data_IF_811093329961
#
_entry.id   IF_811093329961
#
_cell.length_a   1.000
_cell.length_b   1.000
_cell.length_c   1.000
_cell.angle_alpha   90.00
_cell.angle_beta   90.00
_cell.angle_gamma   90.00
#
_symmetry.space_group_name_H-M   'P 1'
#
loop_
_entity.id
_entity.type
_entity.pdbx_description
1 polymer ?
#
# COMPACT_ATOMS: atom_id res chain seq x y z
N UNK A 1 70.02 -5.45 56.87
CA UNK A 1 70.09 -5.42 55.53
C UNK A 1 69.25 -6.47 54.44
N UNK A 2 69.20 -7.56 54.04
CA UNK A 2 68.58 -8.58 53.64
C UNK A 2 66.87 -8.64 54.18
N UNK A 3 66.62 -8.06 54.87
CA UNK A 3 64.78 -8.26 54.92
C UNK A 3 64.25 -6.92 54.23
N UNK A 4 65.47 -5.69 54.36
CA UNK A 4 64.80 -4.05 53.82
C UNK A 4 64.75 -4.72 52.25
N UNK A 5 65.89 -5.28 51.61
CA UNK A 5 65.73 -5.38 49.78
C UNK A 5 64.86 -6.22 50.05
N UNK A 6 63.89 -7.07 50.44
CA UNK A 6 63.14 -8.17 50.18
C UNK A 6 61.86 -7.00 49.89
N UNK A 7 61.60 -6.11 50.64
CA UNK A 7 60.05 -5.41 50.90
C UNK A 7 60.20 -4.53 50.03
N UNK A 8 61.55 -3.92 49.97
CA UNK A 8 61.44 -2.82 48.38
C UNK A 8 61.19 -3.68 46.91
N UNK A 9 61.53 -4.62 46.84
CA UNK A 9 61.44 -5.82 45.90
C UNK A 9 59.90 -6.37 45.56
N UNK A 10 58.91 -6.21 46.61
CA UNK A 10 58.06 -6.64 47.08
C UNK A 10 56.99 -5.74 46.35
N UNK A 11 56.94 -4.30 46.93
CA UNK A 11 56.53 -2.93 46.72
C UNK A 11 56.55 -2.43 44.97
N UNK A 12 58.02 -3.00 44.71
CA UNK A 12 58.50 -2.45 43.08
C UNK A 12 57.39 -3.79 42.16
N UNK A 13 56.95 -5.28 42.46
CA UNK A 13 56.44 -5.85 42.01
C UNK A 13 55.03 -5.41 41.70
N UNK A 14 54.49 -4.89 43.13
CA UNK A 14 53.05 -4.54 43.24
C UNK A 14 52.63 -3.22 42.18
N UNK A 15 53.92 -2.08 41.99
CA UNK A 15 53.43 -1.46 41.45
C UNK A 15 53.53 -1.40 39.60
N UNK A 16 54.49 -2.49 39.52
CA UNK A 16 54.48 -2.93 37.82
C UNK A 16 52.93 -4.02 37.81
N UNK A 17 52.21 -4.36 38.59
CA UNK A 17 50.93 -5.15 37.95
C UNK A 17 50.16 -3.65 38.18
N UNK A 18 49.92 -3.15 38.72
CA UNK A 18 49.21 -1.64 38.75
C UNK A 18 49.12 -0.49 37.02
N UNK A 19 49.50 -1.03 36.36
CA UNK A 19 49.48 -0.27 34.76
C UNK A 19 48.79 -1.27 33.77
N UNK A 20 48.25 -2.31 34.30
CA UNK A 20 47.14 -2.49 33.09
C UNK A 20 46.17 -1.10 32.69
N UNK A 21 46.25 -0.07 31.72
CA UNK A 21 45.83 0.47 31.03
C UNK A 21 44.41 -0.14 30.87
N UNK A 22 43.07 0.04 31.28
CA UNK A 22 41.86 -0.24 30.81
C UNK A 22 42.21 0.48 29.41
N UNK A 23 42.47 -0.67 28.50
CA UNK A 23 41.83 -0.19 27.02
C UNK A 23 40.54 0.33 27.51
N UNK A 24 40.09 1.64 27.05
CA UNK A 24 38.69 1.89 27.39
C UNK A 24 38.41 1.36 25.74
N UNK A 25 37.74 0.27 25.59
CA UNK A 25 36.97 -0.31 24.48
C UNK A 25 35.89 0.86 24.02
N UNK A 26 36.99 1.66 22.63
CA UNK A 26 35.92 2.46 22.22
C UNK A 26 34.49 2.08 21.85
N UNK A 27 33.48 2.47 22.35
CA UNK A 27 32.17 1.94 22.02
C UNK A 27 32.46 2.01 20.34
N UNK A 28 31.54 0.95 19.93
CA UNK A 28 31.66 1.30 18.28
C UNK A 28 31.24 2.43 18.30
N UNK A 29 31.30 3.99 17.51
CA UNK A 29 31.10 5.48 16.95
C UNK A 29 30.01 4.86 16.82
N UNK A 30 28.44 5.13 17.11
CA UNK A 30 27.47 4.69 16.64
C UNK A 30 27.53 5.34 15.18
N UNK A 31 26.70 4.70 13.99
CA UNK A 31 26.60 5.03 12.84
C UNK A 31 25.57 6.07 12.70
N UNK A 32 25.90 7.03 12.08
CA UNK A 32 24.87 8.23 11.64
C UNK A 32 23.63 7.65 11.48
N UNK A 33 22.29 8.51 11.90
CA UNK A 33 21.35 8.07 11.74
C UNK A 33 20.60 8.61 10.35
N UNK A 34 20.08 7.65 9.18
CA UNK A 34 19.73 8.04 8.51
C UNK A 34 18.37 9.36 7.70
N UNK A 35 18.92 10.65 7.55
CA UNK A 35 17.82 11.33 7.17
C UNK A 35 16.60 10.86 6.63
N UNK A 36 15.07 10.50 7.12
CA UNK A 36 14.22 10.46 6.11
C UNK A 36 12.92 11.67 6.07
N UNK A 37 12.81 11.89 4.82
CA UNK A 37 12.79 13.38 4.49
C UNK A 37 10.84 12.80 3.80
N UNK A 38 9.89 13.37 4.53
CA UNK A 38 8.43 12.94 4.37
C UNK A 38 7.89 13.75 3.92
N UNK A 39 7.46 14.14 2.50
CA UNK A 39 7.01 15.41 2.05
C UNK A 39 5.11 15.42 2.27
N UNK A 40 5.19 16.65 2.97
CA UNK A 40 3.76 17.09 3.20
C UNK A 40 3.71 18.84 2.88
N UNK A 41 2.02 18.32 2.52
CA UNK A 41 1.17 19.64 1.50
C UNK A 41 0.15 19.36 1.95
N UNK A 42 -1.09 20.57 1.41
CA UNK A 42 -2.57 20.63 1.40
C UNK A 42 -2.97 19.55 0.71
N UNK A 43 -3.78 18.77 1.26
CA UNK A 43 -4.99 17.49 0.89
C UNK A 43 -3.95 16.17 0.96
N UNK A 44 -2.61 16.37 1.23
CA UNK A 44 -2.19 15.00 1.38
C UNK A 44 -2.83 13.88 2.25
N UNK A 45 -3.05 12.96 1.55
CA UNK A 45 -3.90 11.26 2.09
C UNK A 45 -2.71 11.33 3.45
N UNK A 46 -3.79 10.76 4.33
CA UNK A 46 -2.89 10.78 6.00
C UNK A 46 -2.28 9.54 6.18
N UNK A 47 -2.85 8.72 5.66
CA UNK A 47 -1.82 7.04 5.97
C UNK A 47 -0.83 7.36 4.63
N UNK A 48 -0.69 7.73 4.05
CA UNK A 48 0.46 7.46 2.73
C UNK A 48 1.61 8.12 3.20
N UNK A 49 1.32 9.14 4.37
CA UNK A 49 2.81 9.76 5.19
C UNK A 49 2.94 9.23 6.76
N UNK A 50 1.69 8.89 7.37
CA UNK A 50 1.55 8.73 8.71
C UNK A 50 2.33 7.28 8.80
N UNK A 51 1.86 6.26 7.74
CA UNK A 51 1.96 5.07 7.78
C UNK A 51 3.53 4.56 7.36
N UNK A 52 4.31 5.34 6.47
CA UNK A 52 5.65 5.22 6.35
C UNK A 52 6.55 6.04 7.62
N UNK A 53 5.98 7.53 7.92
CA UNK A 53 6.71 7.80 9.35
C UNK A 53 6.79 6.70 10.33
N UNK A 54 5.99 6.07 10.48
CA UNK A 54 5.36 4.77 11.84
C UNK A 54 6.68 4.20 11.75
N UNK A 55 6.41 3.24 10.55
CA UNK A 55 7.14 2.08 10.06
C UNK A 55 8.47 2.86 9.90
N UNK A 56 9.76 3.72 9.38
CA UNK A 56 10.41 4.33 9.17
C UNK A 56 10.91 4.76 10.86
N UNK A 57 9.94 5.99 11.24
CA UNK A 57 10.52 6.22 13.00
C UNK A 57 10.82 5.13 13.83
N UNK A 58 10.63 3.62 13.72
CA UNK A 58 10.19 2.79 14.86
C UNK A 58 11.57 2.22 14.96
N UNK A 59 12.45 2.56 13.99
CA UNK A 59 13.93 2.21 13.75
C UNK A 59 14.74 3.36 14.33
N UNK A 60 15.85 2.60 15.39
CA UNK A 60 16.82 3.59 16.40
C UNK A 60 17.78 4.54 15.04
N UNK A 61 17.82 4.01 13.92
CA UNK A 61 18.81 4.27 13.41
C UNK A 61 18.56 5.33 12.00
N UNK A 62 16.94 6.34 12.26
CA UNK A 62 16.86 6.88 11.36
C UNK A 62 16.01 8.38 12.28
N UNK A 63 16.28 9.27 11.51
CA UNK A 63 15.50 10.46 11.90
C UNK A 63 14.81 10.70 10.70
N UNK A 64 13.79 10.78 11.36
CA UNK A 64 11.98 10.59 10.63
C UNK A 64 11.73 12.30 10.60
N UNK A 65 11.27 13.24 9.77
CA UNK A 65 10.45 14.38 9.73
C UNK A 65 9.71 14.77 8.51
N UNK A 66 8.91 15.57 8.80
CA UNK A 66 8.16 16.05 7.51
C UNK A 66 8.16 17.30 7.38
N UNK A 67 8.34 17.44 5.85
CA UNK A 67 9.36 18.39 5.08
C UNK A 67 7.70 19.51 4.20
N UNK A 68 7.82 20.73 4.12
CA UNK A 68 6.74 21.32 3.07
C UNK A 68 7.49 22.60 2.57
N UNK A 69 6.97 23.04 1.65
CA UNK A 69 7.29 24.17 1.02
C UNK A 69 7.55 25.39 1.97
N UNK A 70 6.27 25.31 2.84
CA UNK A 70 6.20 26.69 3.65
C UNK A 70 5.85 25.88 5.26
N UNK A 71 6.48 26.88 6.00
CA UNK A 71 6.20 26.57 8.06
C UNK A 71 4.69 26.26 8.41
N UNK A 72 3.58 26.88 7.56
CA UNK A 72 2.52 26.90 7.90
C UNK A 72 1.80 25.49 7.60
N UNK A 73 1.00 25.60 8.97
CA UNK A 73 0.19 24.27 9.04
C UNK A 73 -0.50 23.68 7.72
N UNK A 74 -0.14 22.51 7.47
CA UNK A 74 -0.85 22.16 5.86
C UNK A 74 -2.18 21.73 6.51
N UNK A 75 -3.04 21.16 5.84
CA UNK A 75 -4.91 20.77 5.50
C UNK A 75 -4.37 19.31 4.92
N UNK A 76 -4.55 18.54 5.98
CA UNK A 76 -4.91 16.90 4.69
C UNK A 76 -6.07 16.58 4.07
N UNK A 77 -6.26 15.52 3.67
CA UNK A 77 -7.74 15.38 2.42
C UNK A 77 -9.07 15.07 3.56
N UNK A 78 -8.64 15.16 4.51
CA UNK A 78 -9.33 14.84 5.90
C UNK A 78 -10.20 15.68 6.92
N UNK A 79 -8.82 16.87 6.34
CA UNK A 79 -9.14 17.94 7.29
C UNK A 79 -8.07 18.53 8.37
N UNK A 80 -7.32 17.31 8.70
CA UNK A 80 -6.65 17.20 9.89
C UNK A 80 -5.22 18.35 9.90
N UNK A 81 -4.87 18.99 10.53
CA UNK A 81 -3.55 20.05 10.28
C UNK A 81 -2.61 19.81 11.17
N UNK A 82 -1.53 20.03 10.37
CA UNK A 82 -0.14 19.00 10.62
C UNK A 82 0.76 20.61 10.35
N UNK A 83 1.49 20.54 11.29
CA UNK A 83 2.73 21.53 11.31
C UNK A 83 4.19 21.00 10.98
N UNK A 84 4.80 20.92 9.34
CA UNK A 84 5.46 20.48 9.16
C UNK A 84 6.94 20.82 9.87
N UNK A 85 7.62 19.68 10.16
CA UNK A 85 8.66 19.69 11.25
C UNK A 85 10.37 20.97 9.97
N UNK A 86 10.17 20.93 9.01
CA UNK A 86 10.95 21.65 8.10
C UNK A 86 10.85 22.38 7.09
N UNK A 87 11.03 23.12 6.22
CA UNK A 87 10.53 23.57 5.01
C UNK A 87 11.99 23.11 3.86
N UNK A 88 11.55 23.30 2.92
CA UNK A 88 12.55 22.77 1.83
C UNK A 88 13.86 23.80 1.75
N UNK A 89 13.70 25.04 2.67
CA UNK A 89 14.79 25.59 2.81
C UNK A 89 16.47 25.21 3.65
N UNK A 90 15.32 24.72 5.10
CA UNK A 90 15.99 24.67 6.38
C UNK A 90 16.04 23.06 6.68
N UNK A 91 15.79 21.95 5.92
CA UNK A 91 15.97 20.45 6.44
C UNK A 91 17.34 19.88 5.83
N UNK A 92 16.79 19.21 7.14
CA UNK A 92 18.72 18.12 6.78
C UNK A 92 18.19 17.27 5.55
N UNK A 93 19.79 17.84 4.83
CA UNK A 93 20.17 16.66 4.04
C UNK A 93 19.54 15.04 4.24
N UNK A 94 18.63 15.10 2.88
CA UNK A 94 17.37 13.94 2.91
C UNK A 94 18.48 12.40 2.69
N UNK A 95 18.55 11.18 3.22
CA UNK A 95 19.19 10.15 2.84
C UNK A 95 17.80 9.27 1.88
N UNK A 96 16.15 9.33 2.20
CA UNK A 96 15.22 8.88 2.13
C UNK A 96 14.25 9.74 1.92
N UNK A 97 13.54 9.77 0.55
CA UNK A 97 12.54 10.69 0.56
C UNK A 97 11.52 9.81 0.84
N UNK A 98 10.30 10.37 0.87
CA UNK A 98 9.06 9.55 0.91
C UNK A 98 8.19 10.55 0.22
N UNK A 99 7.13 10.27 -1.05
CA UNK A 99 6.29 11.43 -1.27
C UNK A 99 5.10 10.58 -1.34
N UNK A 100 4.16 10.89 -0.52
CA UNK A 100 2.69 10.52 -0.27
C UNK A 100 1.79 11.14 -0.92
N UNK A 101 0.83 10.61 -1.54
CA UNK A 101 -0.23 11.09 -2.48
C UNK A 101 -1.08 12.28 -1.79
N UNK A 102 -2.24 11.73 -2.51
CA UNK A 102 -3.59 12.94 -2.01
C UNK A 102 -3.90 13.99 -2.83
N UNK A 103 -3.74 15.11 -2.59
CA UNK A 103 -4.19 16.06 -3.86
C UNK A 103 -2.94 16.86 -4.85
N UNK A 104 -2.11 15.64 -4.71
CA UNK A 104 -0.97 15.47 -5.46
C UNK A 104 -1.19 16.22 -6.86
N UNK A 105 -2.64 16.56 -7.36
CA UNK A 105 -2.41 17.21 -8.67
C UNK A 105 -2.83 18.66 -8.84
N UNK A 106 -2.87 19.54 -7.39
CA UNK A 106 -2.44 20.75 -7.54
C UNK A 106 -1.22 21.46 -6.92
N UNK A 107 -0.52 20.68 -6.90
CA UNK A 107 1.29 20.45 -6.51
C UNK A 107 2.23 20.48 -7.60
N UNK A 108 1.46 19.25 -9.00
CA UNK A 108 2.69 18.66 -10.06
C UNK A 108 3.00 20.49 -10.56
N UNK A 109 2.08 21.13 -10.93
CA UNK A 109 2.81 22.32 -11.75
C UNK A 109 3.39 23.17 -10.69
N UNK A 110 3.27 23.12 -9.65
CA UNK A 110 4.70 23.99 -8.57
C UNK A 110 6.14 23.61 -8.60
N UNK A 111 6.49 24.52 -9.72
CA UNK A 111 7.98 24.17 -9.91
C UNK A 111 8.48 24.51 -8.45
N UNK A 112 8.35 24.36 -7.44
CA UNK A 112 9.41 24.53 -6.14
C UNK A 112 9.34 23.14 -5.90
N UNK A 113 8.32 22.72 -5.73
CA UNK A 113 7.90 21.13 -5.37
C UNK A 113 8.71 20.09 -6.25
N UNK A 114 8.50 20.23 -7.76
CA UNK A 114 9.30 19.68 -8.44
C UNK A 114 10.45 19.71 -8.18
N UNK A 115 11.18 20.95 -8.41
CA UNK A 115 12.58 21.37 -8.28
C UNK A 115 13.26 20.39 -6.38
N UNK A 116 12.57 20.46 -5.66
CA UNK A 116 12.81 19.80 -4.45
C UNK A 116 13.01 18.66 -4.26
N UNK A 117 11.81 17.81 -5.34
CA UNK A 117 11.99 16.51 -5.28
C UNK A 117 13.16 16.00 -6.27
N UNK A 118 13.52 16.60 -7.54
CA UNK A 118 14.49 16.38 -7.78
C UNK A 118 15.80 16.68 -7.82
N UNK A 119 16.18 17.66 -6.83
CA UNK A 119 17.28 17.98 -6.26
C UNK A 119 17.66 17.23 -5.05
N UNK A 120 16.56 16.68 -4.67
CA UNK A 120 17.09 15.74 -2.95
C UNK A 120 17.09 14.37 -3.49
N UNK A 121 16.21 13.43 -4.86
CA UNK A 121 15.65 12.64 -5.06
C UNK A 121 17.81 12.34 -6.05
N UNK A 122 18.34 13.35 -6.58
CA UNK A 122 19.34 13.02 -7.08
C UNK A 122 20.85 12.49 -6.32
N UNK A 123 20.74 12.92 -4.49
CA UNK A 123 21.55 12.55 -3.72
C UNK A 123 20.81 11.43 -2.81
N UNK A 124 19.85 11.15 -2.31
CA UNK A 124 19.29 10.49 -1.87
C UNK A 124 19.46 8.76 -1.81
N UNK A 125 19.65 8.35 -1.38
CA UNK A 125 19.77 6.62 -1.28
C UNK A 125 18.94 5.69 -1.61
N UNK A 126 17.59 6.72 -1.25
CA UNK A 126 16.31 6.02 -1.48
C UNK A 126 14.84 6.97 -1.82
N UNK A 127 14.35 6.29 -3.06
CA UNK A 127 13.03 7.66 -2.91
C UNK A 127 11.84 6.72 -3.70
N UNK A 128 10.86 6.75 -1.84
CA UNK A 128 9.47 6.11 -2.32
C UNK A 128 8.62 6.71 -2.25
N UNK A 129 7.80 6.74 -3.43
CA UNK A 129 6.10 7.02 -3.73
C UNK A 129 4.98 6.24 -2.83
N UNK A 130 4.07 6.65 -2.19
CA UNK A 130 2.91 6.53 -1.74
C UNK A 130 1.35 6.72 -2.97
N UNK A 131 0.74 5.84 -3.48
CA UNK A 131 -0.40 6.41 -3.87
C UNK A 131 -0.16 7.26 -5.00
N UNK A 132 -0.84 8.13 -5.47
CA UNK A 132 -0.57 9.08 -6.36
C UNK A 132 0.67 10.12 -6.40
N UNK A 133 1.46 9.71 -5.07
CA UNK A 133 2.65 10.43 -4.90
C UNK A 133 3.81 9.84 -6.24
N UNK A 134 3.38 9.19 -6.68
CA UNK A 134 4.17 8.40 -8.22
C UNK A 134 4.15 9.67 -9.69
N UNK A 135 3.47 10.44 -9.41
CA UNK A 135 2.95 11.52 -10.74
C UNK A 135 4.50 12.84 -10.02
N UNK A 136 4.74 12.48 -8.93
CA UNK A 136 5.99 13.54 -8.60
C UNK A 136 7.22 12.89 -9.01
N UNK A 137 7.32 11.79 -8.94
CA UNK A 137 8.28 11.09 -9.72
C UNK A 137 8.44 11.11 -11.03
N UNK A 138 7.23 10.95 -11.31
CA UNK A 138 7.23 10.86 -13.18
C UNK A 138 7.00 12.28 -14.03
N UNK A 139 6.24 13.27 -13.08
CA UNK A 139 6.64 15.01 -13.15
C UNK A 139 8.21 15.11 -13.34
N UNK A 140 8.98 14.82 -12.44
CA UNK A 140 10.29 15.05 -11.56
C UNK A 140 10.76 14.49 -13.03
N UNK A 141 10.60 13.51 -13.70
CA UNK A 141 11.61 12.48 -14.32
C UNK A 141 12.20 11.27 -14.07
N UNK A 142 11.69 11.19 -12.90
CA UNK A 142 12.39 9.68 -12.57
C UNK A 142 11.80 8.75 -12.32
N UNK A 143 10.59 8.25 -13.77
CA UNK A 143 10.47 7.23 -13.35
C UNK A 143 10.32 6.77 -15.08
N UNK A 144 11.19 7.57 -16.18
CA UNK A 144 11.57 6.88 -17.10
C UNK A 144 12.18 5.54 -17.59
N UNK A 145 11.75 4.86 -17.85
CA UNK A 145 12.82 3.44 -18.21
C UNK A 145 12.14 2.53 -16.84
N UNK A 146 11.57 3.11 -15.68
CA UNK A 146 11.34 2.39 -14.93
C UNK A 146 9.94 1.22 -14.84
N UNK A 147 9.77 0.28 -14.28
CA UNK A 147 8.38 -0.19 -13.70
C UNK A 147 7.78 1.08 -12.27
N UNK A 148 6.85 0.84 -12.68
CA UNK A 148 5.82 1.71 -11.35
C UNK A 148 4.33 1.36 -11.73
N UNK A 149 4.11 1.81 -9.72
CA UNK A 149 2.60 1.42 -9.93
C UNK A 149 2.04 2.40 -8.85
N UNK A 150 0.90 2.48 -9.00
CA UNK A 150 0.30 3.83 -7.99
C UNK A 150 -1.26 2.83 -7.72
N UNK A 151 -2.20 3.81 -6.88
CA UNK A 151 -3.51 3.54 -6.41
C UNK A 151 -3.96 2.71 -7.57
N UNK A 152 -4.89 1.70 -7.40
CA UNK A 152 -5.69 1.40 -8.41
C UNK A 152 -6.52 2.15 -9.53
N UNK A 153 -7.16 2.92 -8.55
CA UNK A 153 -8.00 3.80 -9.78
C UNK A 153 -7.17 5.11 -10.71
N UNK A 154 -5.99 4.78 -10.85
CA UNK A 154 -5.05 6.23 -11.57
C UNK A 154 -4.02 5.09 -12.21
N UNK A 155 -3.91 3.77 -12.06
CA UNK A 155 -3.26 2.71 -13.14
C UNK A 155 -3.29 3.25 -14.85
N UNK A 156 -4.21 3.96 -15.43
CA UNK A 156 -4.46 4.14 -16.39
C UNK A 156 -3.89 5.59 -16.15
N UNK A 157 -3.97 6.74 -15.35
CA UNK A 157 -3.65 7.82 -15.57
C UNK A 157 -2.32 7.67 -15.17
N UNK A 158 -1.74 7.12 -14.40
CA UNK A 158 -0.53 7.19 -14.80
C UNK A 158 0.30 6.82 -15.70
N UNK A 159 -0.26 5.59 -16.17
CA UNK A 159 0.13 5.13 -17.45
C UNK A 159 0.16 6.23 -18.74
N UNK A 160 -1.50 6.74 -18.98
CA UNK A 160 -1.27 8.28 -19.96
C UNK A 160 0.12 9.62 -19.63
N UNK A 161 0.18 9.55 -18.05
CA UNK A 161 0.63 11.10 -17.92
C UNK A 161 2.10 10.36 -18.07
N UNK A 162 3.12 8.79 -17.61
CA UNK A 162 4.19 8.46 -17.85
C UNK A 162 4.78 7.75 -19.19
N UNK A 163 4.26 7.95 -20.20
CA UNK A 163 4.50 6.95 -20.89
C UNK A 163 5.85 6.16 -21.34
N UNK A 164 6.59 6.59 -21.08
CA UNK A 164 8.32 6.20 -21.11
C UNK A 164 8.40 4.92 -19.83
N UNK A 165 7.56 4.89 -18.90
CA UNK A 165 7.44 3.98 -17.53
C UNK A 165 6.23 2.64 -17.77
N UNK A 166 7.10 1.29 -17.50
CA UNK A 166 5.96 0.20 -17.62
C UNK A 166 5.52 0.69 -16.20
N UNK A 167 3.92 0.76 -16.45
CA UNK A 167 3.26 1.14 -15.35
C UNK A 167 2.59 -0.37 -14.88
N UNK A 168 2.42 -1.01 -13.92
CA UNK A 168 2.05 -2.54 -13.44
C UNK A 168 1.10 -2.37 -12.65
N UNK A 169 -0.03 -3.21 -12.60
CA UNK A 169 -1.32 -2.68 -11.99
C UNK A 169 -1.78 -4.00 -10.88
N UNK A 170 -0.58 -5.18 -10.71
CA UNK A 170 -1.08 -6.54 -9.94
C UNK A 170 0.17 -6.57 -8.43
N UNK A 171 1.15 -5.16 -8.42
CA UNK A 171 1.56 -5.27 -7.69
C UNK A 171 1.42 -4.16 -6.34
N UNK A 172 1.74 -4.42 -5.23
CA UNK A 172 1.49 -3.84 -4.08
C UNK A 172 2.68 -2.69 -3.90
N UNK A 173 3.92 -2.91 -4.36
CA UNK A 173 5.07 -1.94 -4.49
C UNK A 173 5.78 -2.71 -5.66
N UNK A 174 6.24 -1.67 -6.30
CA UNK A 174 7.82 -2.11 -7.16
C UNK A 174 9.21 -1.26 -6.44
N UNK A 175 10.01 -2.36 -6.76
CA UNK A 175 11.46 -1.83 -6.34
C UNK A 175 12.50 -1.83 -7.63
N UNK A 176 12.57 -0.41 -8.30
CA UNK A 176 13.96 -0.29 -8.89
C UNK A 176 14.66 -0.16 -8.54
N UNK A 177 15.54 -1.02 -6.86
CA UNK A 177 16.90 -0.62 -6.69
C UNK A 177 16.74 0.91 -5.48
N UNK A 178 16.77 1.98 -6.23
CA UNK A 178 16.63 3.54 -5.36
C UNK A 178 15.62 3.97 -6.03
N UNK A 179 14.38 3.74 -6.64
CA UNK A 179 13.22 4.18 -6.56
C UNK A 179 11.97 3.37 -6.51
N UNK A 180 11.60 3.35 -5.16
CA UNK A 180 10.34 2.44 -4.68
C UNK A 180 8.84 3.20 -5.12
N UNK A 181 7.90 2.47 -5.85
CA UNK A 181 6.39 3.16 -6.10
C UNK A 181 5.54 2.31 -5.13
N UNK A 182 5.01 2.36 -4.50
CA UNK A 182 3.65 1.87 -3.28
C UNK A 182 2.07 2.15 -4.22
N UNK A 183 1.65 0.97 -4.32
CA UNK A 183 0.14 1.32 -4.59
C UNK A 183 -0.54 2.60 -3.72
N UNK A 184 -0.43 2.70 -2.56
CA UNK A 184 -1.47 3.40 -2.29
C UNK A 184 -1.97 2.54 -0.53
N UNK A 185 -2.22 3.41 0.32
CA UNK A 185 -3.06 3.93 1.68
C UNK A 185 -1.76 2.36 2.15
N UNK A 186 -2.49 1.28 2.43
CA UNK A 186 -1.95 0.73 3.50
C UNK A 186 -0.45 0.12 2.85
N UNK A 187 -0.37 -0.70 1.52
CA UNK A 187 0.55 -0.17 1.11
C UNK A 187 1.92 0.29 1.07
N UNK A 188 1.97 1.67 1.35
CA UNK A 188 3.03 2.46 1.66
C UNK A 188 3.49 2.05 3.03
N UNK A 189 2.56 1.30 4.17
CA UNK A 189 3.66 0.41 5.19
C UNK A 189 3.90 -0.70 4.79
N UNK A 190 3.52 -1.26 4.05
CA UNK A 190 3.93 -2.54 3.17
C UNK A 190 5.77 -2.06 2.70
N UNK A 191 5.60 -0.93 1.61
CA UNK A 191 6.75 -0.49 0.88
C UNK A 191 7.67 -0.18 2.20
N UNK A 192 7.19 0.79 2.70
CA UNK A 192 7.94 1.03 3.93
C UNK A 192 9.11 -0.19 4.65
N UNK A 193 8.22 -1.18 4.79
CA UNK A 193 8.66 -2.42 5.72
C UNK A 193 9.98 -2.97 4.36
N UNK A 194 9.09 -3.28 3.37
CA UNK A 194 10.03 -3.19 2.42
C UNK A 194 11.59 -2.49 2.43
N UNK A 195 11.62 -1.35 2.19
CA UNK A 195 12.50 -0.52 2.87
C UNK A 195 13.39 -0.69 4.04
N UNK A 196 12.73 -0.78 5.43
CA UNK A 196 13.08 -1.42 6.16
C UNK A 196 14.27 -2.99 5.85
N UNK A 197 13.67 -3.80 5.17
CA UNK A 197 13.89 -5.03 4.77
C UNK A 197 15.73 -4.60 3.73
N UNK A 198 15.60 -3.82 3.23
CA UNK A 198 16.69 -3.35 2.43
C UNK A 198 17.69 -2.65 3.31
N UNK A 199 17.49 -2.43 4.24
CA UNK A 199 18.34 -1.33 5.14
C UNK A 199 19.05 -2.43 6.07
N UNK A 200 18.29 -3.42 6.96
CA UNK A 200 18.53 -3.52 8.17
C UNK A 200 17.86 -5.84 7.88
N UNK A 201 17.36 -6.02 6.81
CA UNK A 201 17.88 -7.35 6.63
C UNK A 201 16.00 -7.79 7.07
N UNK A 202 15.46 -8.85 6.28
CA UNK A 202 14.04 -9.24 6.64
C UNK A 202 13.58 -9.59 8.31
N UNK A 203 14.59 -10.17 8.81
CA UNK A 203 14.13 -9.75 10.47
C UNK A 203 14.16 -8.64 11.13
N UNK A 204 15.01 -7.78 10.89
CA UNK A 204 14.75 -5.91 11.02
C UNK A 204 13.30 -5.82 10.45
N UNK A 205 12.42 -6.13 9.18
CA UNK A 205 11.74 -5.49 8.85
C UNK A 205 10.58 -6.12 9.95
N UNK A 206 10.45 -7.71 10.11
CA UNK A 206 9.70 -8.29 10.96
C UNK A 206 9.60 -7.70 12.27
N UNK A 207 10.79 -7.01 12.96
CA UNK A 207 10.97 -6.49 14.34
C UNK A 207 9.60 -5.31 14.15
N UNK A 208 10.43 -4.26 13.18
CA UNK A 208 9.02 -3.02 13.20
C UNK A 208 7.97 -3.31 12.72
N UNK A 209 7.25 -4.55 12.36
CA UNK A 209 6.02 -5.23 11.38
C UNK A 209 5.23 -5.42 12.83
N UNK A 210 6.39 -5.81 13.77
CA UNK A 210 5.87 -6.82 15.50
C UNK A 210 5.79 -5.67 16.15
N UNK A 211 6.41 -4.31 16.26
CA UNK A 211 6.25 -3.62 17.21
C UNK A 211 5.03 -2.59 17.14
N UNK A 212 4.66 -2.50 15.85
CA UNK A 212 3.60 -1.69 15.41
C UNK A 212 2.46 -2.29 15.07
N UNK A 213 2.53 -3.72 15.57
CA UNK A 213 1.41 -4.81 15.89
C UNK A 213 0.64 -4.88 13.92
N UNK A 214 1.43 -4.85 13.61
CA UNK A 214 1.15 -5.19 12.01
C UNK A 214 1.32 -6.08 11.12
N UNK A 215 0.12 -6.89 10.64
CA UNK A 215 0.56 -8.40 10.27
C UNK A 215 0.66 -8.34 8.58
N UNK A 216 2.17 -8.20 8.59
CA UNK A 216 2.87 -7.80 7.05
C UNK A 216 3.20 -9.35 6.48
N UNK A 217 1.82 -8.99 5.54
CA UNK A 217 2.20 -10.37 4.22
C UNK A 217 2.49 -9.61 2.97
N UNK A 218 3.97 -9.22 2.60
CA UNK A 218 3.89 -8.38 1.67
C UNK A 218 3.80 -9.46 0.35
N UNK A 219 3.20 -10.30 0.15
CA UNK A 219 2.57 -11.49 -1.08
C UNK A 219 1.68 -11.64 -0.91
N UNK A 220 0.90 -10.84 -0.73
CA UNK A 220 -0.84 -11.01 -0.46
C UNK A 220 -1.40 -10.42 -1.54
N UNK A 221 -2.33 -10.61 -2.15
CA UNK A 221 -2.98 -10.29 -3.14
C UNK A 221 -4.38 -9.40 -2.97
N UNK A 222 -4.67 -9.31 -1.96
CA UNK A 222 -5.74 -8.72 -1.45
C UNK A 222 -6.20 -7.48 -1.54
N UNK A 223 -4.98 -6.54 -0.96
CA UNK A 223 -5.23 -5.09 -1.61
C UNK A 223 -4.93 -4.78 -3.06
N UNK A 224 -4.86 -5.21 -3.90
CA UNK A 224 -5.07 -5.29 -5.29
C UNK A 224 -6.56 -5.60 -5.87
N UNK A 225 -7.00 -6.74 -4.74
CA UNK A 225 -8.64 -6.92 -5.38
C UNK A 225 -9.10 -5.88 -5.92
N UNK A 226 -9.10 -4.53 -5.59
CA UNK A 226 -9.76 -3.68 -6.10
C UNK A 226 -9.93 -3.47 -7.45
N UNK A 227 -8.86 -3.98 -7.94
CA UNK A 227 -8.73 -4.06 -9.75
C UNK A 227 -9.62 -4.91 -10.09
N UNK A 228 -10.14 -6.38 -9.79
CA UNK A 228 -11.22 -7.06 -10.00
C UNK A 228 -12.61 -6.12 -9.73
N UNK A 229 -12.65 -5.74 -8.69
CA UNK A 229 -13.57 -5.01 -8.30
C UNK A 229 -14.18 -3.69 -8.99
N UNK A 230 -13.36 -3.21 -9.41
CA UNK A 230 -13.87 -2.11 -10.34
C UNK A 230 -14.04 -2.56 -11.75
N UNK A 231 -14.19 -3.42 -12.16
CA UNK A 231 -15.10 -4.06 -13.22
C UNK A 231 -16.39 -4.81 -13.07
N UNK A 232 -16.79 -4.72 -11.76
CA UNK A 232 -18.26 -4.79 -11.68
C UNK A 232 -18.91 -4.02 -11.96
N UNK A 233 -20.41 -3.82 -12.68
CA UNK A 233 -20.71 -2.46 -13.04
C UNK A 233 -21.37 -1.89 -11.10
N UNK A 234 -21.28 -0.39 -11.71
CA UNK A 234 -21.49 -0.22 -9.90
C UNK A 234 -22.64 0.08 -10.21
N UNK A 235 -23.81 0.35 -10.72
CA UNK A 235 -25.23 0.43 -10.62
C UNK A 235 -26.02 -0.88 -9.91
N UNK A 236 -25.19 -1.78 -10.37
CA UNK A 236 -25.52 -3.32 -9.48
C UNK A 236 -26.01 -2.67 -7.78
N UNK A 237 -25.02 -1.88 -7.26
CA UNK A 237 -25.10 -1.22 -5.82
C UNK A 237 -26.66 -0.56 -5.97
N UNK A 238 -27.13 0.03 -6.61
CA UNK A 238 -28.39 1.11 -6.30
C UNK A 238 -29.66 -0.39 -6.02
N UNK A 239 -29.70 -1.64 -6.50
CA UNK A 239 -30.49 -2.80 -6.03
C UNK A 239 -30.42 -2.46 -4.46
N UNK A 240 -29.23 -3.07 -4.15
CA UNK A 240 -29.67 -3.12 -2.34
C UNK A 240 -28.94 -2.10 -1.30
N UNK A 241 -27.63 -1.51 -1.38
CA UNK A 241 -27.38 -0.06 -0.82
C UNK A 241 -28.10 0.91 -0.90
N UNK A 242 -28.22 1.75 0.42
CA UNK A 242 -27.26 1.34 1.62
C UNK A 242 -28.14 0.11 2.23
N UNK A 243 -29.47 -0.39 1.96
CA UNK A 243 -29.94 -0.76 3.23
C UNK A 243 -29.24 -2.45 3.70
N UNK A 244 -28.29 -2.99 2.16
CA UNK A 244 -27.61 -4.32 2.74
C UNK A 244 -26.69 -4.35 3.86
N UNK A 245 -26.07 -5.08 4.54
CA UNK A 245 -25.31 -5.27 5.35
C UNK A 245 -23.99 -6.39 4.80
N UNK A 246 -23.17 -5.89 4.98
CA UNK A 246 -21.80 -6.29 4.48
C UNK A 246 -21.64 -7.64 5.15
N UNK A 247 -21.01 -8.90 4.78
CA UNK A 247 -20.71 -10.30 5.07
C UNK A 247 -19.52 -10.49 5.59
N UNK A 248 -18.52 -10.43 4.28
CA UNK A 248 -17.44 -10.81 3.86
C UNK A 248 -16.67 -10.59 2.52
N UNK A 249 -15.55 -10.10 2.12
CA UNK A 249 -14.90 -9.78 1.24
C UNK A 249 -13.74 -10.87 1.05
N UNK A 250 -13.33 -10.84 -0.42
CA UNK A 250 -12.08 -11.47 -0.20
C UNK A 250 -12.14 -11.57 -1.73
N UNK A 251 -10.12 -11.67 -2.06
CA UNK A 251 -10.04 -11.90 -3.57
C UNK A 251 -8.73 -11.43 -3.60
N UNK A 252 -8.28 -10.99 -4.56
CA UNK A 252 -6.88 -10.25 -5.46
C UNK A 252 -7.00 -9.78 -6.44
N UNK A 253 -6.20 -9.35 -7.26
CA UNK A 253 -5.85 -8.20 -8.61
C UNK A 253 -7.10 -9.09 -10.07
N UNK A 254 -7.19 -10.94 -9.75
CA UNK A 254 -7.58 -11.52 -10.75
C UNK A 254 -9.44 -11.89 -10.64
N UNK A 255 -9.31 -12.21 -8.79
CA UNK A 255 -10.87 -12.52 -8.47
C UNK A 255 -11.71 -11.49 -7.23
N UNK A 256 -12.72 -10.92 -7.62
CA UNK A 256 -13.27 -10.85 -6.32
C UNK A 256 -14.79 -11.57 -6.02
N UNK A 257 -15.19 -11.56 -4.55
CA UNK A 257 -16.18 -12.21 -4.22
C UNK A 257 -16.29 -10.70 -2.99
N UNK A 258 -17.98 -10.89 -2.64
CA UNK A 258 -18.36 -9.64 -2.00
C UNK A 258 -20.00 -10.30 -1.48
N UNK A 259 -20.32 -10.65 -0.45
CA UNK A 259 -21.36 -10.78 0.46
C UNK A 259 -22.05 -10.22 1.21
N UNK A 260 -23.00 -10.23 0.86
CA UNK A 260 -24.32 -9.05 1.52
C UNK A 260 -25.54 -9.92 2.16
N UNK A 261 -26.34 -9.69 3.63
CA UNK A 261 -27.51 -9.62 3.94
C UNK A 261 -28.53 -8.69 3.35
N UNK A 262 -29.16 -8.95 3.04
CA UNK A 262 -30.11 -7.92 1.97
C UNK A 262 -31.39 -8.10 2.78
N UNK A 263 -31.99 -7.66 3.01
CA UNK A 263 -33.68 -7.94 3.73
C UNK A 263 -34.76 -7.08 2.51
N UNK A 264 -35.31 -8.08 2.00
CA UNK A 264 -35.95 -7.71 0.81
C UNK A 264 -37.59 -7.99 0.91
N UNK A 265 -38.55 -7.59 1.04
CA UNK A 265 -40.16 -7.78 1.03
C UNK A 265 -39.78 -8.35 -0.61
N UNK A 266 -39.61 -8.31 -1.76
CA UNK A 266 -39.62 -8.97 -2.94
C UNK A 266 -38.77 -10.54 -2.73
N UNK A 267 -39.51 -11.44 -3.81
CA UNK A 267 -38.71 -12.50 -3.89
C UNK A 267 -36.88 -12.87 -4.10
N UNK A 268 -36.53 -14.01 -3.92
CA UNK A 268 -34.72 -13.84 -4.31
C UNK A 268 -35.00 -13.92 -6.17
N UNK A 269 -35.91 -14.58 -6.74
CA UNK A 269 -35.92 -14.53 -7.95
C UNK A 269 -36.26 -13.25 -8.48
N UNK A 270 -36.95 -12.09 -8.06
CA UNK A 270 -37.38 -10.89 -8.46
C UNK A 270 -36.33 -9.75 -7.97
N UNK A 271 -35.13 -9.85 -6.98
CA UNK A 271 -34.09 -9.41 -6.26
C UNK A 271 -33.26 -9.53 -7.57
N UNK A 272 -33.02 -10.80 -7.64
CA UNK A 272 -32.02 -11.49 -8.77
C UNK A 272 -32.50 -10.89 -10.04
N UNK A 273 -33.60 -10.65 -10.66
CA UNK A 273 -34.07 -10.10 -11.74
C UNK A 273 -33.51 -8.18 -11.97
N UNK A 274 -33.82 -7.92 -10.46
CA UNK A 274 -33.30 -6.12 -10.91
C UNK A 274 -31.94 -6.09 -10.71
N UNK A 275 -31.51 -7.12 -10.14
CA UNK A 275 -29.49 -7.09 -10.19
C UNK A 275 -29.48 -7.28 -11.80
N UNK A 276 -29.73 -8.08 -12.16
CA UNK A 276 -29.73 -8.27 -13.48
C UNK A 276 -30.30 -7.39 -14.72
N UNK A 277 -31.21 -6.45 -14.33
CA UNK A 277 -31.66 -5.49 -15.28
C UNK A 277 -30.64 -4.52 -15.03
N UNK A 278 -30.07 -4.45 -13.78
CA UNK A 278 -28.89 -3.55 -13.81
C UNK A 278 -27.46 -3.44 -14.36
N UNK A 279 -27.18 -4.81 -14.15
CA UNK A 279 -25.99 -5.28 -14.86
C UNK A 279 -26.03 -5.47 -15.93
N UNK A 280 -27.39 -5.49 -16.47
CA UNK A 280 -27.11 -5.33 -18.33
C UNK A 280 -26.74 -4.38 -18.89
N UNK A 281 -27.04 -3.04 -17.89
CA UNK A 281 -26.95 -1.56 -18.10
C UNK A 281 -25.38 -1.18 -18.71
N UNK A 282 -24.35 -1.97 -18.42
CA UNK A 282 -22.85 -1.87 -18.78
C UNK A 282 -22.49 -3.30 -19.71
N UNK A 283 -22.62 -2.46 -21.29
CA UNK A 283 -22.94 -3.35 -21.90
C UNK A 283 -21.43 -4.20 -22.69
N UNK A 284 -20.61 -3.75 -21.99
CA UNK A 284 -19.38 -5.02 -22.23
C UNK A 284 -19.46 -5.87 -21.49
N UNK A 285 -20.86 -6.44 -20.20
CA UNK A 285 -21.34 -7.32 -20.39
C UNK A 285 -21.86 -8.40 -20.84
N UNK A 286 -21.84 -9.67 -20.72
CA UNK A 286 -22.90 -10.64 -21.61
C UNK A 286 -23.88 -11.55 -20.41
N UNK A 287 -24.80 -11.66 -20.57
CA UNK A 287 -25.27 -12.64 -19.94
C UNK A 287 -25.07 -13.96 -20.77
N UNK A 288 -24.48 -14.84 -19.62
CA UNK A 288 -24.38 -16.56 -20.36
C UNK A 288 -25.82 -17.16 -19.96
N UNK A 289 -25.58 -17.67 -21.40
CA UNK A 289 -26.88 -18.74 -21.71
C UNK A 289 -26.93 -19.93 -20.42
N UNK A 290 -28.16 -19.95 -19.39
CA UNK A 290 -27.77 -21.41 -18.24
C UNK A 290 -28.42 -22.18 -19.47
N UNK A 291 -27.69 -23.40 -19.71
CA UNK A 291 -28.88 -24.58 -20.17
C UNK A 291 -29.50 -24.67 -18.73
N UNK A 292 -30.44 -24.83 -19.27
CA UNK A 292 -31.73 -25.19 -18.66
C UNK A 292 -31.69 -26.40 -17.24
N UNK A 293 -31.37 -26.73 -16.36
CA UNK A 293 -31.19 -27.64 -15.59
C UNK A 293 -32.59 -27.54 -14.90
N UNK A 294 -34.03 -28.18 -15.45
CA UNK A 294 -34.89 -27.98 -14.60
C UNK A 294 -35.02 -27.96 -13.24
N UNK A 295 -35.27 -27.30 -12.48
CA UNK A 295 -36.19 -27.36 -11.43
C UNK A 295 -36.34 -25.65 -10.83
N UNK A 296 -37.51 -25.26 -10.50
CA UNK A 296 -37.86 -23.97 -9.69
C UNK A 296 -36.83 -23.12 -9.17
N UNK A 297 -36.67 -21.98 -9.60
CA UNK A 297 -36.29 -20.40 -9.65
C UNK A 297 -34.74 -20.76 -9.52
N UNK A 298 -34.16 -20.53 -10.58
CA UNK A 298 -32.71 -20.21 -10.45
C UNK A 298 -32.29 -19.35 -9.70
N UNK A 299 -31.83 -19.16 -8.57
CA UNK A 299 -31.37 -17.72 -8.21
C UNK A 299 -29.73 -17.56 -8.19
N UNK A 300 -29.36 -17.98 -9.50
CA UNK A 300 -27.59 -17.65 -9.94
C UNK A 300 -28.01 -17.01 -11.46
N UNK A 301 -27.29 -16.01 -11.61
CA UNK A 301 -26.89 -16.05 -12.83
C UNK A 301 -25.69 -15.95 -13.15
N UNK A 302 -25.04 -15.68 -14.65
CA UNK A 302 -23.98 -16.10 -14.57
C UNK A 302 -23.57 -14.71 -15.88
N UNK A 303 -22.49 -14.04 -16.29
CA UNK A 303 -21.74 -13.39 -17.24
C UNK A 303 -20.64 -13.35 -17.20
N UNK A 304 -20.53 -12.42 -18.71
CA UNK A 304 -19.29 -12.34 -19.22
C UNK A 304 -18.41 -11.40 -20.08
N UNK A 305 -17.35 -11.12 -20.13
CA UNK A 305 -16.80 -10.07 -20.58
C UNK A 305 -15.32 -10.50 -21.19
N UNK A 306 -14.77 -9.40 -22.03
CA UNK A 306 -13.70 -9.77 -22.60
C UNK A 306 -13.09 -7.83 -22.71
N UNK A 307 -12.40 -7.77 -21.76
CA UNK A 307 -11.42 -6.31 -21.40
C UNK A 307 -10.43 -6.26 -22.62
N UNK A 308 -10.12 -5.07 -22.87
CA UNK A 308 -9.74 -4.08 -23.66
C UNK A 308 -7.85 -4.74 -23.74
N UNK A 309 -7.80 -5.81 -22.73
CA UNK A 309 -6.49 -6.63 -23.17
C UNK A 309 -6.40 -7.32 -23.32
N UNK A 310 -7.66 -8.05 -23.72
CA UNK A 310 -8.23 -9.46 -24.30
C UNK A 310 -8.37 -10.49 -23.22
N UNK A 311 -8.65 -9.80 -22.08
CA UNK A 311 -8.76 -10.89 -20.75
C UNK A 311 -10.19 -11.34 -20.48
N UNK A 312 -10.70 -12.20 -20.59
CA UNK A 312 -12.02 -12.89 -20.53
C UNK A 312 -12.61 -12.63 -19.01
N UNK A 313 -13.48 -12.15 -18.31
CA UNK A 313 -13.97 -11.95 -17.01
C UNK A 313 -14.99 -12.83 -17.18
N UNK A 314 -15.47 -13.54 -15.79
CA UNK A 314 -16.97 -14.38 -15.35
C UNK A 314 -17.47 -13.45 -14.33
N UNK A 315 -18.54 -13.37 -14.17
CA UNK A 315 -19.29 -12.76 -13.56
C UNK A 315 -20.53 -13.80 -12.70
N UNK A 316 -20.92 -13.65 -11.58
CA UNK A 316 -21.76 -14.79 -11.13
C UNK A 316 -22.55 -13.99 -10.01
N UNK A 317 -23.49 -13.82 -9.80
CA UNK A 317 -24.60 -13.22 -9.01
C UNK A 317 -25.60 -14.50 -8.47
N UNK A 318 -25.27 -14.98 -7.24
CA UNK A 318 -26.59 -15.69 -6.68
C UNK A 318 -27.04 -14.63 -5.15
N UNK A 319 -27.94 -15.74 -5.56
CA UNK A 319 -29.13 -15.22 -3.99
C UNK A 319 -29.80 -16.04 -2.87
N UNK A 320 -29.23 -16.58 -1.78
CA UNK A 320 -29.69 -17.65 -1.14
C UNK A 320 -30.69 -17.19 0.02
N UNK A 321 -31.73 -17.78 0.44
CA UNK A 321 -32.34 -17.37 1.96
C UNK A 321 -31.20 -17.78 3.11
N UNK A 322 -31.36 -16.72 3.85
CA UNK A 322 -30.59 -16.38 5.80
C UNK A 322 -31.61 -17.58 6.38
N UNK A 323 -31.12 -18.76 6.81
CA UNK A 323 -32.24 -19.24 8.48
C UNK A 323 -34.02 -19.56 7.59
N UNK A 324 -34.48 -19.28 8.28
CA UNK A 324 -35.97 -19.68 7.95
C UNK A 324 -36.86 -18.74 7.46
N UNK A 325 -36.33 -17.44 7.71
CA UNK A 325 -37.16 -16.14 7.11
C UNK A 325 -36.57 -16.18 5.66
N UNK A 326 -37.52 -16.13 5.02
CA UNK A 326 -37.19 -16.03 3.21
C UNK A 326 -36.86 -14.62 2.80
N UNK A 327 -37.53 -13.45 3.72
CA UNK A 327 -37.18 -12.18 3.65
C UNK A 327 -35.44 -11.69 3.58
N UNK A 328 -34.84 -12.99 4.44
CA UNK A 328 -33.56 -12.62 4.52
C UNK A 328 -32.60 -13.18 3.79
N UNK A 329 -31.96 -12.33 2.68
CA UNK A 329 -31.20 -12.59 1.77
C UNK A 329 -29.98 -12.92 2.00
N UNK A 330 -29.02 -13.83 1.10
CA UNK A 330 -27.42 -13.53 1.24
C UNK A 330 -27.21 -13.30 0.00
N UNK A 331 -26.88 -12.18 -0.46
CA UNK A 331 -26.46 -12.12 -1.93
C UNK A 331 -24.81 -11.92 -2.21
N UNK A 332 -24.64 -12.87 -2.96
CA UNK A 332 -22.86 -12.83 -3.64
C UNK A 332 -22.86 -12.81 -4.94
N UNK A 333 -21.92 -11.66 -4.96
CA UNK A 333 -21.25 -10.85 -6.28
C UNK A 333 -20.13 -11.63 -6.10
N UNK A 334 -19.64 -11.89 -7.52
CA UNK A 334 -18.36 -13.03 -7.68
C UNK A 334 -17.99 -12.24 -9.05
N UNK A 335 -16.87 -12.43 -9.45
CA UNK A 335 -16.14 -12.44 -10.19
C UNK A 335 -14.44 -12.92 -10.71
N UNK A 336 -14.23 -13.33 -11.52
CA UNK A 336 -12.82 -13.89 -11.71
C UNK A 336 -12.91 -13.70 -13.11
N UNK A 337 -11.22 -13.44 -13.45
CA UNK A 337 -10.61 -13.56 -14.59
C UNK A 337 -10.27 -15.59 -15.03
N UNK A 338 -10.79 -15.39 -16.43
CA UNK A 338 -10.45 -16.88 -17.03
C UNK A 338 -9.00 -17.03 -17.83
N UNK A 339 -7.94 -17.56 -16.73
CA UNK A 339 -6.91 -17.56 -17.14
C UNK A 339 -6.90 -19.49 -17.86
N UNK A 340 -6.45 -19.24 -18.85
CA UNK A 340 -6.62 -20.51 -19.63
C UNK A 340 -6.26 -21.91 -18.81
N UNK A 341 -5.75 -21.69 -17.54
CA UNK A 341 -5.19 -23.00 -16.63
C UNK A 341 -5.54 -22.73 -15.53
N UNK A 342 -6.47 -21.76 -14.87
CA UNK A 342 -7.10 -21.78 -13.30
C UNK A 342 -8.29 -22.74 -13.44
N UNK A 343 -8.53 -23.94 -14.01
CA UNK A 343 -9.54 -24.57 -14.10
C UNK A 343 -9.52 -25.61 -12.70
N UNK A 344 -8.08 -25.46 -11.54
CA UNK A 344 -8.09 -26.36 -10.42
C UNK A 344 -8.01 -25.76 -9.14
N UNK A 345 -8.59 -24.20 -9.16
CA UNK A 345 -8.33 -23.21 -7.87
C UNK A 345 -9.41 -23.03 -7.07
N UNK A 346 -10.82 -23.59 -7.66
CA UNK A 346 -12.11 -23.10 -7.43
C UNK A 346 -12.63 -24.66 -6.96
N UNK A 347 -12.15 -25.41 -6.25
CA UNK A 347 -13.05 -26.67 -5.35
C UNK A 347 -12.71 -25.94 -3.82
#
# INVERSE_FOLDING_TARGET
>A
MKKIRLVIALLALIAAVGSQTLAQSQSPTAKPKLNVAILVFDGVQIIDYTGPYEVLGSGRRRNVYTVAEKPDAITTNMGMRVVPNYTFQNQPKPDIMVLPGGGVKQHLDNPNVIKWVQDNAGQAKYVMSVCNGAFFLAKAGLLDGLEATTTAGLIEELRAFAPKTKVVSDKRFVDNGKIITAAGLSSGIDGALHLVEKLEGRGGAQMVAYGIEYNWQPDSGFVRANLADMKLPSSIYDVFYPGAQPVSFAGDANAWEEKWNVSSASSSAEVLKLINDKWATDKRWKKAETAEAGSSASTTSRWSFTDEKGQVWNGIVSLQPVGADAKQLQLTLKIVRSDQNASAQLK
#
